data_IF_887906806487
#
_entry.id   IF_887906806487
#
_cell.length_a   1.000
_cell.length_b   1.000
_cell.length_c   1.000
_cell.angle_alpha   90.00
_cell.angle_beta   90.00
_cell.angle_gamma   90.00
#
_symmetry.space_group_name_H-M   'P 1'
#
loop_
_entity.id
_entity.type
_entity.pdbx_description
1 polymer ?
#
# COMPACT_ATOMS: atom_id res chain seq x y z
N UNK A 1 -3.74 -5.90 -2.59
CA UNK A 1 -2.11 -5.52 -2.01
C UNK A 1 -2.31 -5.07 -0.26
N UNK A 2 -1.17 -5.97 -0.13
CA UNK A 2 -0.61 -5.33 1.97
C UNK A 2 -0.07 -4.48 1.99
N UNK A 3 -0.29 -3.63 2.68
CA UNK A 3 0.52 -2.47 3.47
C UNK A 3 0.94 -2.50 5.30
N UNK A 4 2.00 -3.22 5.79
CA UNK A 4 2.57 -2.51 6.83
C UNK A 4 3.40 -1.33 6.99
N UNK A 5 3.34 -0.86 8.48
CA UNK A 5 4.59 -0.08 8.41
C UNK A 5 4.84 -0.39 10.02
N UNK A 6 5.95 0.43 10.57
CA UNK A 6 6.47 0.48 11.91
C UNK A 6 7.34 1.46 11.95
N UNK A 7 6.47 2.40 12.91
CA UNK A 7 6.99 3.57 13.57
C UNK A 7 8.39 3.60 13.83
N UNK A 8 8.54 2.46 15.14
CA UNK A 8 9.77 2.28 16.04
C UNK A 8 11.28 2.58 15.03
N UNK A 9 11.03 1.86 13.66
CA UNK A 9 12.13 1.75 12.62
C UNK A 9 11.53 2.92 11.68
N UNK A 10 10.68 3.39 12.03
CA UNK A 10 10.49 4.29 10.51
C UNK A 10 10.54 3.72 9.02
N UNK A 11 9.85 2.66 9.30
CA UNK A 11 9.48 1.85 8.13
C UNK A 11 8.49 1.17 7.44
N UNK A 12 8.02 0.91 6.07
CA UNK A 12 6.91 0.47 5.67
C UNK A 12 7.21 -0.76 4.37
N UNK A 13 6.50 -1.44 4.24
CA UNK A 13 6.46 -2.44 2.93
C UNK A 13 4.70 -2.55 2.72
N UNK A 14 4.91 -2.75 1.15
CA UNK A 14 3.49 -2.65 0.60
C UNK A 14 4.01 -4.44 -0.52
N UNK A 15 3.35 -5.16 -0.05
CA UNK A 15 3.21 -6.70 -0.54
C UNK A 15 1.98 -6.37 -1.70
N UNK A 16 1.93 -7.17 -2.82
CA UNK A 16 1.20 -7.67 -4.17
C UNK A 16 0.68 -9.11 -3.75
N UNK A 17 0.04 -9.53 -4.78
CA UNK A 17 -0.48 -10.71 -4.90
C UNK A 17 0.72 -11.55 -4.53
N UNK A 18 -0.04 -13.00 -3.10
CA UNK A 18 0.79 -13.91 -3.16
C UNK A 18 1.86 -13.94 -1.90
N UNK A 19 2.21 -12.82 -1.55
CA UNK A 19 3.01 -11.97 -0.73
C UNK A 19 4.46 -11.34 -1.39
N UNK A 20 4.49 -11.40 -2.87
CA UNK A 20 4.84 -10.74 -3.53
C UNK A 20 5.22 -9.04 -2.92
N UNK A 21 6.77 -8.83 -2.69
CA UNK A 21 7.39 -7.84 -2.05
C UNK A 21 7.49 -6.48 -3.33
N UNK A 22 6.25 -5.38 -2.84
CA UNK A 22 6.32 -4.75 -4.48
C UNK A 22 7.58 -3.37 -3.92
N UNK A 23 7.50 -2.98 -2.58
CA UNK A 23 8.14 -1.90 -2.27
C UNK A 23 8.40 -2.07 -0.33
N UNK A 24 9.83 -1.52 -0.03
CA UNK A 24 10.13 -1.62 1.12
C UNK A 24 10.62 -0.72 1.22
N UNK A 25 11.09 0.01 2.50
CA UNK A 25 12.17 1.03 2.68
C UNK A 25 11.57 1.98 3.89
N UNK A 26 12.25 2.77 4.59
CA UNK A 26 11.82 3.97 5.72
C UNK A 26 11.42 5.18 4.85
N UNK A 27 10.91 5.59 6.29
CA UNK A 27 10.05 7.19 5.54
C UNK A 27 10.99 8.04 5.41
N UNK A 28 11.17 9.20 4.70
CA UNK A 28 11.74 10.44 4.46
C UNK A 28 11.37 10.86 5.57
N UNK A 29 12.43 11.75 5.39
CA UNK A 29 12.19 13.51 7.05
C UNK A 29 10.88 13.88 6.19
N UNK A 30 10.93 13.82 4.64
CA UNK A 30 9.98 15.33 3.68
C UNK A 30 8.49 14.28 3.72
N UNK A 31 8.12 13.16 4.47
CA UNK A 31 6.76 12.47 4.02
C UNK A 31 5.84 13.27 4.79
N UNK A 32 5.22 13.57 4.14
CA UNK A 32 4.03 14.93 4.32
C UNK A 32 2.76 13.82 5.66
N UNK A 33 2.43 12.69 5.66
CA UNK A 33 1.96 12.37 6.77
C UNK A 33 2.17 11.56 7.49
N UNK A 34 3.73 11.48 7.46
CA UNK A 34 3.92 10.62 8.43
C UNK A 34 4.72 11.34 9.41
N UNK A 35 4.51 11.46 10.46
CA UNK A 35 5.22 11.85 12.05
C UNK A 35 5.62 10.88 12.68
N UNK A 36 6.55 10.72 13.42
CA UNK A 36 7.90 10.26 14.09
C UNK A 36 6.98 10.06 15.86
N UNK A 37 6.97 8.88 15.69
CA UNK A 37 5.99 8.53 17.33
C UNK A 37 4.74 8.62 16.66
N UNK A 38 4.12 8.15 15.72
CA UNK A 38 2.94 8.15 15.59
C UNK A 38 2.55 6.86 14.53
N UNK A 39 2.47 5.70 14.79
CA UNK A 39 2.16 4.61 14.44
C UNK A 39 0.89 5.15 13.29
N UNK A 40 -0.19 5.59 13.52
CA UNK A 40 -1.27 5.67 12.47
C UNK A 40 -1.31 6.65 11.20
N UNK A 41 -0.06 7.57 11.65
CA UNK A 41 0.13 8.15 10.61
C UNK A 41 1.20 7.30 9.38
N UNK A 42 2.16 6.81 10.37
CA UNK A 42 2.75 5.54 9.27
C UNK A 42 1.73 4.48 8.68
N UNK A 43 1.05 4.00 9.24
CA UNK A 43 -0.17 3.38 8.40
C UNK A 43 -0.48 3.86 7.20
N UNK A 44 -1.55 5.26 7.97
CA UNK A 44 -2.23 5.97 7.09
C UNK A 44 -1.15 5.95 5.52
N UNK A 45 0.16 6.74 5.57
CA UNK A 45 1.46 7.16 4.84
C UNK A 45 1.89 5.34 3.85
N UNK A 46 1.63 4.20 4.57
CA UNK A 46 2.09 3.30 3.58
C UNK A 46 0.74 3.10 2.93
N UNK A 47 -0.81 3.40 3.26
CA UNK A 47 -2.15 3.00 2.25
C UNK A 47 -1.95 3.86 1.22
N UNK A 48 -1.24 4.74 1.51
CA UNK A 48 -1.45 6.02 0.50
C UNK A 48 -0.52 5.67 -0.62
N UNK A 49 0.76 5.14 -0.14
CA UNK A 49 1.46 4.72 -1.24
C UNK A 49 1.30 3.83 -1.93
N UNK A 50 0.37 2.86 -1.16
CA UNK A 50 -0.06 1.45 -2.26
C UNK A 50 -1.08 2.36 -3.24
N UNK A 51 -2.11 2.79 -2.72
CA UNK A 51 -3.07 3.82 -4.04
C UNK A 51 -2.47 4.69 -4.51
N UNK A 52 -1.11 4.93 -4.39
CA UNK A 52 -0.21 5.76 -5.84
C UNK A 52 0.21 4.38 -6.57
N UNK A 53 1.01 3.47 -6.12
CA UNK A 53 1.20 2.39 -7.22
C UNK A 53 0.10 1.78 -7.71
N UNK A 54 -0.80 1.20 -7.07
CA UNK A 54 -2.20 1.21 -7.93
C UNK A 54 -2.68 2.14 -8.97
N UNK A 55 -2.19 3.64 -8.85
CA UNK A 55 -2.62 4.48 -9.88
C UNK A 55 -2.06 4.06 -11.55
N UNK A 56 0.01 3.94 -10.67
CA UNK A 56 0.86 3.52 -11.60
C UNK A 56 0.76 2.50 -12.59
N UNK A 57 0.59 1.47 -11.49
CA UNK A 57 -0.13 -0.14 -12.32
C UNK A 57 -1.14 0.35 -13.70
N UNK A 58 -2.16 0.88 -13.17
CA UNK A 58 -3.21 1.59 -14.00
C UNK A 58 -2.67 2.34 -15.08
N UNK A 59 -1.75 3.37 -15.11
CA UNK A 59 -1.70 3.87 -16.00
C UNK A 59 -0.32 2.80 -17.23
N UNK A 60 0.30 1.95 -16.50
CA UNK A 60 0.84 0.58 -17.29
C UNK A 60 0.31 0.21 -18.32
N UNK A 61 -1.05 -0.20 -17.39
CA UNK A 61 -1.78 -0.96 -18.23
C UNK A 61 -2.61 -0.22 -18.87
N UNK A 62 -3.02 1.03 -19.42
CA UNK A 62 -3.66 1.72 -19.96
C UNK A 62 -5.36 1.39 -19.58
N UNK A 63 -5.55 1.77 -18.77
CA UNK A 63 -7.07 1.23 -18.01
C UNK A 63 -7.39 2.49 -17.93
N UNK A 64 -8.96 2.61 -17.86
CA UNK A 64 -9.43 3.60 -17.77
C UNK A 64 -9.67 4.27 -15.65
N UNK A 65 -9.51 3.12 -15.02
CA UNK A 65 -9.72 2.70 -13.71
C UNK A 65 -9.05 1.25 -12.96
N UNK A 66 -8.67 1.64 -11.55
CA UNK A 66 -8.03 -0.12 -11.38
C UNK A 66 -9.37 0.13 -9.62
N UNK A 67 -9.74 -1.03 -9.57
CA UNK A 67 -9.33 -1.37 -8.21
C UNK A 67 -8.95 -2.03 -7.18
N UNK A 68 -8.29 -1.52 -5.92
CA UNK A 68 -7.38 -1.80 -5.43
C UNK A 68 -8.18 -2.01 -3.52
N UNK A 69 -7.92 -4.18 -3.92
CA UNK A 69 -8.03 -3.80 -1.92
C UNK A 69 -7.08 -3.78 -1.68
N UNK A 70 -7.15 -3.41 -0.36
CA UNK A 70 -5.92 -2.79 0.47
C UNK A 70 -6.03 -3.23 2.28
N UNK A 71 -5.40 -4.78 2.15
CA UNK A 71 -4.92 -5.40 3.43
C UNK A 71 -4.78 -4.20 4.16
N UNK A 72 -4.70 -4.27 5.57
CA UNK A 72 -3.69 -3.36 6.38
C UNK A 72 -4.16 -3.82 7.93
N UNK A 73 -3.15 -3.89 8.90
CA UNK A 73 -3.00 -4.14 10.08
C UNK A 73 -3.89 -3.57 11.24
N UNK A 74 -3.91 -1.85 10.74
CA UNK A 74 -4.32 -0.88 11.53
C UNK A 74 -5.76 -0.56 11.28
N UNK A 75 -6.73 -0.83 12.35
CA UNK A 75 -8.65 -0.41 12.07
C UNK A 75 -8.56 0.86 11.70
N UNK A 76 -7.68 1.62 12.52
CA UNK A 76 -7.53 3.38 12.04
C UNK A 76 -7.64 3.64 10.59
N UNK A 77 -6.80 2.96 10.17
CA UNK A 77 -6.89 2.90 8.67
C UNK A 77 -8.12 2.43 7.68
N UNK A 78 -8.90 3.38 7.20
CA UNK A 78 -9.79 3.56 6.67
C UNK A 78 -10.35 4.07 5.17
N UNK A 79 -10.90 3.74 4.26
CA UNK A 79 -11.20 3.76 2.87
C UNK A 79 -11.90 5.49 2.64
N UNK A 80 -12.97 5.96 3.64
CA UNK A 80 -13.20 7.05 3.65
C UNK A 80 -12.01 7.75 4.61
N UNK A 81 -10.72 7.82 4.90
CA UNK A 81 -10.01 8.75 5.06
C UNK A 81 -10.03 9.68 4.02
N UNK A 82 -10.02 11.21 4.25
CA UNK A 82 -9.85 12.11 3.51
C UNK A 82 -8.90 12.64 2.34
N UNK A 83 -7.45 11.73 2.81
CA UNK A 83 -6.28 12.23 2.37
C UNK A 83 -5.87 10.89 1.75
N UNK A 84 -6.69 9.96 2.01
CA UNK A 84 -6.78 8.41 1.16
C UNK A 84 -7.31 8.92 -0.12
N UNK A 85 -8.72 8.93 0.53
CA UNK A 85 -9.59 9.40 -1.21
C UNK A 85 -9.16 10.24 -1.61
N UNK A 86 -8.29 11.37 -1.67
CA UNK A 86 -7.87 12.51 -2.40
C UNK A 86 -6.70 11.57 -3.31
N UNK A 87 -5.83 10.85 -2.39
CA UNK A 87 -5.14 10.03 -3.83
C UNK A 87 -5.59 8.99 -4.46
N UNK A 88 -6.42 8.39 -4.26
CA UNK A 88 -7.28 7.46 -5.28
C UNK A 88 -8.40 8.18 -6.02
N UNK A 89 -8.88 9.24 -5.55
CA UNK A 89 -9.42 9.87 -6.96
C UNK A 89 -8.02 10.45 -7.96
N UNK A 90 -7.24 10.94 -7.63
CA UNK A 90 -6.54 11.16 -8.07
C UNK A 90 -5.46 10.59 -9.30
N UNK A 91 -5.54 9.11 -8.54
CA UNK A 91 -4.83 7.87 -9.48
C UNK A 91 -6.00 7.19 -10.38
N UNK A 92 -7.47 7.57 -10.16
CA UNK A 92 -8.18 6.99 -10.56
C UNK A 92 -8.38 5.43 -10.23
N UNK A 93 -8.20 5.23 -8.73
CA UNK A 93 -8.30 4.45 -8.20
C UNK A 93 -9.27 3.53 -7.14
N UNK A 94 -10.34 2.75 -7.16
CA UNK A 94 -11.52 2.19 -6.17
C UNK A 94 -10.72 2.19 -4.69
N UNK A 95 -10.72 2.32 -3.91
CA UNK A 95 -9.88 1.68 -2.44
C UNK A 95 -11.17 0.49 -1.81
N UNK A 96 -10.84 0.07 -1.30
CA UNK A 96 -11.86 -1.12 -0.42
C UNK A 96 -10.56 -1.56 0.52
N UNK A 97 -10.88 -0.97 1.70
CA UNK A 97 -9.86 -1.82 3.03
C UNK A 97 -10.59 -2.65 3.91
N UNK A 98 -9.65 -3.84 4.07
CA UNK A 98 -9.99 -5.14 4.79
C UNK A 98 -8.77 -5.00 5.84
N UNK A 99 -9.07 -5.74 6.80
CA UNK A 99 -8.64 -5.88 7.89
C UNK A 99 -7.77 -6.86 8.31
N UNK A 100 -6.35 -6.74 8.18
CA UNK A 100 -5.46 -8.89 7.59
C UNK A 100 -4.90 -8.79 8.53
N UNK A 101 -4.67 -9.93 9.62
CA UNK A 101 -3.69 -10.57 9.89
C UNK A 101 -2.59 -11.41 9.81
N UNK A 102 -2.97 -11.95 8.57
CA UNK A 102 -2.04 -12.71 8.16
C UNK A 102 -1.26 -11.79 6.91
N UNK A 103 -0.79 -10.58 7.52
CA UNK A 103 -0.21 -9.20 6.27
C UNK A 103 1.72 -10.07 6.45
N UNK A 104 1.83 -10.21 4.74
CA UNK A 104 3.01 -10.31 4.50
C UNK A 104 3.71 -9.15 4.63
N UNK A 105 3.61 -7.94 4.56
CA UNK A 105 4.60 -6.78 4.69
C UNK A 105 4.66 -6.48 5.96
N UNK A 106 4.37 -7.06 7.18
CA UNK A 106 4.60 -6.84 8.58
C UNK A 106 5.51 -7.45 8.57
N UNK A 107 6.46 -8.86 8.26
CA UNK A 107 7.62 -8.91 7.94
C UNK A 107 8.68 -7.91 7.25
N UNK A 108 8.06 -7.95 6.11
CA UNK A 108 8.50 -6.89 5.02
C UNK A 108 9.32 -5.26 5.41
N UNK A 109 8.62 -4.71 6.36
CA UNK A 109 9.04 -3.45 6.57
C UNK A 109 10.07 -3.34 8.00
N UNK A 110 10.17 -4.80 8.27
CA UNK A 110 11.10 -4.75 9.39
C UNK A 110 12.40 -5.47 8.74
N UNK A 111 12.32 -5.71 7.06
CA UNK A 111 13.49 -6.17 6.86
C UNK A 111 14.72 -4.90 6.10
N UNK A 112 16.31 -5.59 6.25
CA UNK A 112 17.13 -4.65 6.04
C UNK A 112 17.22 -4.16 4.39
N UNK A 113 17.43 -2.87 3.93
CA UNK A 113 17.26 -2.29 2.91
C UNK A 113 16.54 -1.87 2.49
N UNK A 114 16.19 -2.12 0.88
CA UNK A 114 14.93 -1.10 0.51
C UNK A 114 14.55 -1.75 -1.18
N UNK A 115 13.57 -1.73 -1.37
CA UNK A 115 13.27 -2.10 -2.69
C UNK A 115 12.17 -1.24 -3.51
N UNK A 116 12.43 -0.49 -4.44
CA UNK A 116 11.55 0.58 -5.29
C UNK A 116 10.40 -0.01 -5.75
N UNK A 117 9.20 0.55 -5.80
CA UNK A 117 8.22 -0.58 -6.87
C UNK A 117 8.57 0.10 -8.30
N UNK A 118 9.47 0.65 -8.53
CA UNK A 118 9.89 0.99 -10.05
C UNK A 118 10.58 -0.57 -10.70
N UNK A 119 11.07 -1.40 -9.29
CA UNK A 119 11.83 -2.39 -9.72
C UNK A 119 10.78 -3.83 -9.74
N UNK A 120 9.23 -3.75 -9.52
CA UNK A 120 8.49 -4.47 -9.79
C UNK A 120 7.50 -4.25 -11.22
N UNK A 121 7.53 -5.47 -11.75
CA UNK A 121 6.38 -5.32 -13.28
C UNK A 121 5.26 -5.33 -11.92
N UNK A 122 4.47 -3.61 -12.54
CA UNK A 122 2.81 -3.78 -11.94
C UNK A 122 2.01 -4.47 -13.02
N UNK A 123 2.07 -4.84 -13.98
CA UNK A 123 1.31 -5.95 -14.26
C UNK A 123 0.19 -7.36 -13.44
N UNK A 124 1.74 -7.33 -12.35
CA UNK A 124 1.44 -8.56 -11.55
C UNK A 124 0.61 -8.29 -10.63
N UNK A 125 0.09 -6.82 -10.08
CA UNK A 125 -0.67 -7.01 -9.23
C UNK A 125 -1.98 -7.16 -9.48
N UNK A 126 -2.33 -7.24 -10.76
CA UNK A 126 -3.43 -7.87 -11.23
C UNK A 126 -4.36 -8.84 -11.29
N UNK A 127 -5.45 -9.52 -10.07
CA UNK A 127 -6.14 -10.77 -10.14
C UNK A 127 -7.29 -10.21 -10.67
N UNK A 128 -7.29 -11.86 -10.94
CA UNK A 128 -8.94 -12.31 -11.80
C UNK A 128 -9.57 -12.16 -10.50
N UNK A 129 -10.97 -11.43 -10.95
CA UNK A 129 -11.85 -11.60 -10.00
C UNK A 129 -12.67 -12.82 -9.73
N UNK A 130 -12.27 -14.03 -10.27
CA UNK A 130 -12.37 -15.69 -9.38
C UNK A 130 -11.61 -15.72 -8.49
N UNK A 131 -10.54 -15.08 -8.18
CA UNK A 131 -9.35 -15.41 -6.86
C UNK A 131 -9.88 -14.35 -5.67
N UNK A 132 -11.00 -13.48 -6.07
CA UNK A 132 -11.31 -12.97 -4.70
C UNK A 132 -12.30 -13.75 -3.60
N UNK A 133 -13.12 -14.14 -3.98
CA UNK A 133 -13.73 -15.18 -3.18
C UNK A 133 -13.33 -16.35 -2.63
N UNK A 134 -12.58 -16.68 -2.84
CA UNK A 134 -11.51 -18.20 -2.05
C UNK A 134 -10.54 -17.59 -1.17
#
# INVERSE_FOLDING_TARGET
MWTAADDEVSSFAICGPEGAVVTYNTFHPDDKLYRNGDQVSADRSVAQHAVFVAGQAREELDVEAVRLILHVLNHEVAADDPALERTALRGRVHVSVEIDQDNPAAEWCRENGYKSWRETNLTTLVVDDERIAG
#
